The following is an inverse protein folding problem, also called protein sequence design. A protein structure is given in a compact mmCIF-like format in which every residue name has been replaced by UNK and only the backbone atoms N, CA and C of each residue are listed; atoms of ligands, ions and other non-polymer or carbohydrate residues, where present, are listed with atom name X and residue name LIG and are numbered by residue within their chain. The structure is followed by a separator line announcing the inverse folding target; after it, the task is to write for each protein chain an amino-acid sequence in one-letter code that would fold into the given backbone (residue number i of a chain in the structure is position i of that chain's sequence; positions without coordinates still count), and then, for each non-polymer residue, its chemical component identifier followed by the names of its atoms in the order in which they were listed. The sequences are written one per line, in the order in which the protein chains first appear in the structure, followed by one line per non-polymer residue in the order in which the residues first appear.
data_IF_745379951138
#
_entry.id   IF_745379951138
#
_cell.length_a   1.000
_cell.length_b   1.000
_cell.length_c   1.000
_cell.angle_alpha   90.00
_cell.angle_beta   90.00
_cell.angle_gamma   90.00
#
_symmetry.space_group_name_H-M   'P 1'
#
loop_
_entity.id
_entity.type
_entity.pdbx_description
1 polymer ?
#
# COMPACT_ATOMS: atom_id res chain seq x y z
N UNK A 1 10.10 11.72 39.50
CA UNK A 1 10.96 10.69 38.86
C UNK A 1 11.56 11.32 37.84
N UNK A 2 12.52 11.73 37.51
CA UNK A 2 13.57 11.75 35.86
C UNK A 2 14.11 10.40 35.48
N UNK A 3 13.67 10.07 34.08
CA UNK A 3 14.00 8.52 33.71
C UNK A 3 15.40 9.21 33.00
N UNK A 4 16.38 8.33 32.84
CA UNK A 4 17.76 8.02 32.56
C UNK A 4 17.76 8.42 31.35
N UNK A 5 16.99 7.88 30.15
CA UNK A 5 16.92 7.82 28.58
C UNK A 5 15.84 8.24 28.65
N UNK A 6 15.51 9.51 27.87
CA UNK A 6 13.95 10.07 27.69
C UNK A 6 14.17 10.91 25.96
N UNK A 7 13.61 10.50 24.96
CA UNK A 7 12.97 11.13 24.08
C UNK A 7 12.03 11.41 23.31
N UNK A 8 11.14 12.89 23.16
CA UNK A 8 10.19 12.87 23.29
C UNK A 8 10.07 13.27 21.97
N UNK A 9 8.97 13.70 20.79
CA UNK A 9 9.09 14.66 19.59
C UNK A 9 9.03 15.82 20.14
N UNK A 10 9.87 16.94 19.63
CA UNK A 10 9.17 18.21 19.74
C UNK A 10 8.39 18.71 18.35
N UNK A 11 7.07 19.19 18.92
CA UNK A 11 5.86 19.30 18.37
C UNK A 11 5.19 18.25 17.64
N UNK A 12 4.84 17.62 16.87
CA UNK A 12 3.69 16.78 16.20
C UNK A 12 4.88 15.35 15.72
N UNK A 13 4.27 14.56 16.53
CA UNK A 13 4.80 12.86 15.84
C UNK A 13 4.42 12.59 14.69
N UNK A 14 2.97 12.94 14.39
CA UNK A 14 2.58 13.13 12.99
C UNK A 14 2.39 14.10 12.31
N UNK A 15 2.63 14.29 10.91
CA UNK A 15 2.90 15.10 9.74
C UNK A 15 2.35 14.66 8.88
N UNK A 16 0.91 15.78 8.48
CA UNK A 16 0.10 15.55 7.40
C UNK A 16 0.85 16.48 6.18
N UNK A 17 1.20 15.33 5.31
CA UNK A 17 1.53 15.85 3.47
C UNK A 17 0.22 16.63 2.76
N UNK A 18 -1.25 16.18 3.72
CA UNK A 18 -2.18 16.85 2.73
C UNK A 18 -2.49 15.80 1.07
N UNK A 19 -2.53 16.43 0.11
CA UNK A 19 -3.31 15.56 -0.50
C UNK A 19 -1.84 15.73 -1.76
N UNK A 20 -0.98 14.68 -2.25
CA UNK A 20 -0.08 14.76 -3.15
C UNK A 20 0.04 13.68 -4.23
N UNK A 21 0.46 13.95 -5.35
CA UNK A 21 0.43 13.20 -6.30
C UNK A 21 1.50 12.49 -6.39
N UNK A 22 1.61 11.20 -6.93
CA UNK A 22 2.25 10.23 -6.92
C UNK A 22 3.92 10.75 -7.60
N UNK A 23 3.71 11.66 -8.67
CA UNK A 23 4.67 12.37 -9.29
C UNK A 23 5.22 13.31 -8.94
N UNK A 24 4.90 13.74 -7.86
CA UNK A 24 5.67 14.91 -6.77
C UNK A 24 7.17 14.23 -6.77
N UNK A 25 7.15 13.33 -6.94
CA UNK A 25 9.02 12.85 -5.97
C UNK A 25 8.58 12.13 -4.57
N UNK A 26 9.84 11.99 -4.30
CA UNK A 26 10.46 11.50 -2.73
C UNK A 26 9.87 13.20 -1.68
N UNK A 27 8.90 12.81 -0.98
CA UNK A 27 8.64 13.82 0.13
C UNK A 27 9.23 13.38 1.66
N UNK A 28 10.04 14.33 2.19
CA UNK A 28 10.91 14.37 3.33
C UNK A 28 10.26 15.39 4.50
N UNK A 29 10.52 14.70 5.40
CA UNK A 29 9.71 15.85 6.45
C UNK A 29 10.90 15.79 7.53
N UNK A 30 11.20 16.90 8.29
CA UNK A 30 12.12 16.26 9.74
C UNK A 30 11.44 16.43 10.46
N UNK A 31 11.70 15.28 12.03
CA UNK A 31 11.37 15.05 13.22
C UNK A 31 12.75 15.69 13.95
N UNK A 32 12.11 16.75 15.11
CA UNK A 32 12.91 16.58 16.20
C UNK A 32 12.55 15.61 17.61
N UNK A 33 13.90 15.51 17.88
CA UNK A 33 13.55 14.42 19.14
C UNK A 33 14.60 15.39 20.16
N UNK A 34 14.01 15.64 21.04
CA UNK A 34 14.61 16.26 22.40
C UNK A 34 14.66 15.30 23.70
N UNK A 35 15.98 15.41 24.14
CA UNK A 35 16.23 14.58 25.14
C UNK A 35 16.04 14.98 26.47
N UNK A 36 14.84 14.71 26.74
CA UNK A 36 14.36 14.81 28.69
C UNK A 36 14.86 14.14 29.44
N UNK A 37 15.49 13.12 29.30
CA UNK A 37 16.37 12.43 30.47
C UNK A 37 17.65 13.25 31.20
N UNK A 38 18.16 12.89 31.87
CA UNK A 38 19.32 12.96 32.59
C UNK A 38 20.68 12.70 32.07
N UNK A 39 20.38 11.83 31.17
CA UNK A 39 21.78 10.92 30.41
C UNK A 39 21.70 11.20 29.03
N UNK A 40 23.48 11.29 28.50
CA UNK A 40 23.20 11.33 26.91
C UNK A 40 22.54 10.18 26.84
N UNK A 41 21.61 10.42 24.90
CA UNK A 41 20.95 9.06 24.46
C UNK A 41 21.75 8.96 23.48
N UNK A 42 21.89 7.71 22.63
CA UNK A 42 22.05 7.49 21.18
C UNK A 42 21.08 6.98 20.75
N UNK A 43 21.01 7.37 19.52
CA UNK A 43 20.48 6.49 18.42
C UNK A 43 20.83 5.36 17.34
N UNK A 44 20.03 4.67 18.00
CA UNK A 44 20.41 3.18 17.75
C UNK A 44 20.18 2.59 16.10
N UNK A 45 19.25 2.36 16.20
CA UNK A 45 18.33 2.04 14.81
C UNK A 45 16.92 2.49 14.44
N UNK A 46 16.91 2.58 13.32
CA UNK A 46 16.10 3.17 12.73
C UNK A 46 15.01 1.97 11.64
N UNK A 47 13.70 1.78 11.46
CA UNK A 47 12.63 0.89 11.21
C UNK A 47 11.41 1.87 10.41
N UNK A 48 11.17 1.31 9.63
CA UNK A 48 9.83 1.99 8.69
C UNK A 48 8.93 0.78 8.16
N UNK A 49 7.83 1.36 8.39
CA UNK A 49 6.55 0.08 8.12
C UNK A 49 6.57 -0.25 6.50
N UNK A 50 7.28 0.12 5.78
CA UNK A 50 7.57 -0.66 4.11
C UNK A 50 8.73 -0.15 3.65
N UNK A 51 9.19 -0.84 2.53
CA UNK A 51 10.12 -0.45 1.79
C UNK A 51 10.02 0.97 0.80
N UNK A 52 8.97 1.60 0.80
CA UNK A 52 8.89 2.60 -0.12
C UNK A 52 9.16 4.14 1.31
N UNK A 53 9.30 3.55 2.33
CA UNK A 53 9.69 4.72 3.37
C UNK A 53 11.65 4.67 4.10
N UNK A 54 12.00 5.73 4.12
CA UNK A 54 13.22 5.50 4.92
C UNK A 54 13.65 6.57 5.71
N UNK A 55 14.02 6.03 6.73
CA UNK A 55 14.32 6.85 8.04
C UNK A 55 15.79 7.48 7.96
N UNK A 56 16.29 8.45 8.24
CA UNK A 56 18.06 9.30 8.16
C UNK A 56 17.88 10.13 9.40
N UNK A 57 19.09 9.46 10.38
CA UNK A 57 19.58 10.33 11.36
C UNK A 57 21.20 9.72 11.48
N UNK A 58 21.51 11.03 12.54
CA UNK A 58 23.06 10.65 12.88
C UNK A 58 22.94 9.21 14.29
N UNK A 59 23.87 8.25 13.42
CA UNK A 59 24.16 7.29 14.61
C UNK A 59 25.44 7.92 15.79
N UNK A 60 26.04 8.56 14.83
CA UNK A 60 27.31 8.69 15.98
C UNK A 60 27.17 9.95 17.05
N UNK A 61 26.21 10.85 17.09
CA UNK A 61 25.60 11.46 17.53
C UNK A 61 25.25 11.12 19.37
N UNK A 62 25.55 11.63 19.86
CA UNK A 62 24.98 11.73 21.67
C UNK A 62 24.30 13.01 21.77
N UNK A 63 23.11 12.64 21.77
CA UNK A 63 22.16 13.67 22.13
C UNK A 63 21.87 14.05 24.17
N UNK A 64 23.15 15.20 24.41
CA UNK A 64 22.74 15.51 26.03
C UNK A 64 21.56 15.46 26.46
N UNK A 65 21.16 15.40 27.69
CA UNK A 65 20.51 16.17 28.47
C UNK A 65 20.23 18.03 27.91
N UNK A 66 18.55 17.83 27.54
CA UNK A 66 17.79 19.48 26.92
C UNK A 66 18.60 19.67 25.66
N UNK A 67 19.24 18.59 24.97
CA UNK A 67 19.34 19.03 23.20
C UNK A 67 18.64 18.13 22.61
N UNK A 68 18.65 18.43 21.40
CA UNK A 68 17.30 17.98 20.44
C UNK A 68 18.09 17.36 18.48
N UNK A 69 18.11 16.64 18.54
CA UNK A 69 18.46 15.86 17.13
C UNK A 69 17.38 15.62 16.17
N UNK A 70 17.87 15.85 14.50
CA UNK A 70 16.94 15.87 13.95
C UNK A 70 17.01 14.16 13.21
N UNK A 71 15.53 13.62 12.89
CA UNK A 71 15.13 12.76 12.30
C UNK A 71 14.48 12.68 10.66
N UNK A 72 14.99 12.38 10.14
CA UNK A 72 14.42 12.59 8.67
C UNK A 72 13.46 11.69 8.09
N UNK A 73 12.33 11.63 7.71
CA UNK A 73 11.49 10.21 6.92
C UNK A 73 11.37 10.62 5.47
N UNK A 74 11.68 10.41 5.14
CA UNK A 74 11.61 10.28 3.15
C UNK A 74 10.33 9.07 2.39
N UNK A 75 9.64 9.53 2.34
CA UNK A 75 8.33 8.40 1.69
C UNK A 75 8.80 9.05 -0.06
N UNK A 76 8.26 7.79 -0.63
CA UNK A 76 8.33 7.42 -2.18
C UNK A 76 6.75 7.68 -2.09
N UNK A 77 5.83 8.32 -3.05
CA UNK A 77 5.21 7.67 -3.61
C UNK A 77 4.55 7.05 -4.60
N UNK A 78 5.62 6.65 -5.00
CA UNK A 78 5.22 6.27 -6.57
C UNK A 78 4.66 4.43 -6.38
N UNK A 79 3.29 4.76 -7.35
CA UNK A 79 3.15 3.32 -6.88
C UNK A 79 2.18 3.03 -6.04
N UNK A 80 2.06 3.93 -4.85
CA UNK A 80 1.27 4.23 -4.04
C UNK A 80 -0.26 5.05 -4.27
N UNK A 81 -1.64 4.84 -4.10
CA UNK A 81 -3.34 5.44 -4.61
C UNK A 81 -3.53 5.35 -2.74
N UNK A 82 -4.35 5.95 -2.39
CA UNK A 82 -5.51 6.71 -1.75
C UNK A 82 -4.69 7.04 -0.03
N UNK A 83 -5.36 6.82 0.47
CA UNK A 83 -4.59 7.20 2.05
C UNK A 83 -4.20 6.43 2.46
N UNK A 84 -2.80 6.87 2.96
CA UNK A 84 -1.79 6.17 3.65
C UNK A 84 -1.24 6.84 5.26
N UNK A 85 -1.07 5.91 5.51
CA UNK A 85 -0.04 6.20 6.71
C UNK A 85 1.47 5.45 7.01
N UNK A 86 2.66 6.41 6.67
CA UNK A 86 3.86 5.58 6.46
C UNK A 86 4.70 5.97 7.88
N UNK A 87 5.26 5.19 8.56
CA UNK A 87 6.20 5.03 10.09
C UNK A 87 7.17 5.07 9.84
N UNK A 88 7.64 5.87 10.74
CA UNK A 88 9.50 5.58 11.16
C UNK A 88 9.70 5.59 12.64
N UNK A 89 10.18 4.60 12.97
CA UNK A 89 10.31 3.80 14.36
C UNK A 89 11.84 4.17 14.62
N UNK A 90 12.30 4.82 15.49
CA UNK A 90 13.77 4.86 15.97
C UNK A 90 13.99 4.05 17.55
N UNK A 91 15.00 3.60 17.65
CA UNK A 91 15.57 2.69 18.64
C UNK A 91 16.39 3.63 19.37
N UNK A 92 16.41 4.09 20.68
CA UNK A 92 17.48 4.61 21.32
C UNK A 92 17.83 3.94 22.76
N UNK A 93 18.73 4.37 22.91
CA UNK A 93 19.09 3.95 24.59
C UNK A 93 19.91 3.00 24.67
N UNK A 94 20.55 2.77 26.02
CA UNK A 94 20.61 1.69 26.98
C UNK A 94 19.67 0.27 26.82
N UNK A 95 18.55 0.95 26.74
CA UNK A 95 17.11 -0.23 26.99
C UNK A 95 16.56 -0.39 26.34
N UNK A 96 16.89 0.29 24.94
CA UNK A 96 15.97 0.29 23.08
C UNK A 96 14.96 0.02 23.50
N UNK A 97 14.71 1.78 23.85
CA UNK A 97 13.56 2.34 23.57
C UNK A 97 12.86 2.56 22.40
N UNK A 98 11.88 3.04 21.91
CA UNK A 98 11.60 3.51 20.93
C UNK A 98 10.48 4.62 20.85
N UNK A 99 10.69 5.08 19.61
CA UNK A 99 10.11 6.46 19.20
C UNK A 99 9.51 6.28 17.73
N UNK A 100 8.09 6.62 17.66
CA UNK A 100 7.10 6.50 16.54
C UNK A 100 7.24 7.88 15.88
N UNK A 101 7.12 8.18 14.72
CA UNK A 101 7.06 9.47 13.71
C UNK A 101 6.22 8.93 12.41
N UNK A 102 4.92 9.26 12.26
CA UNK A 102 3.94 9.25 11.17
C UNK A 102 4.26 10.48 10.16
N UNK A 103 3.74 10.05 9.11
CA UNK A 103 3.37 10.95 7.85
C UNK A 103 1.83 10.12 7.19
N UNK A 104 1.23 11.43 7.49
CA UNK A 104 -0.05 10.72 6.53
C UNK A 104 -0.80 11.83 5.70
N UNK A 105 -1.81 11.13 4.65
CA UNK A 105 -2.31 11.88 3.78
C UNK A 105 -2.78 11.04 2.90
N UNK A 106 -3.01 11.46 1.35
CA UNK A 106 -3.94 11.12 0.34
C UNK A 106 -2.98 11.31 -0.52
N UNK A 107 -2.45 9.84 -1.68
CA UNK A 107 -1.65 10.08 -2.78
C UNK A 107 -2.36 9.97 -3.82
N UNK A 108 -2.70 10.34 -4.92
CA UNK A 108 -3.27 10.67 -6.20
C UNK A 108 -2.70 9.85 -7.33
N UNK A 109 -2.65 8.80 -6.96
CA UNK A 109 -2.13 7.63 -8.57
C UNK A 109 -2.18 8.31 -9.96
N UNK A 110 -1.00 8.18 -10.52
CA UNK A 110 -1.22 8.67 -11.67
C UNK A 110 -1.77 7.93 -12.95
N UNK A 111 -1.92 8.71 -13.85
CA UNK A 111 -2.42 8.19 -15.32
C UNK A 111 -1.75 6.78 -15.25
N UNK A 112 -0.58 6.91 -15.51
CA UNK A 112 0.78 5.57 -16.13
C UNK A 112 0.33 4.48 -14.97
N UNK A 113 0.54 5.19 -13.92
CA UNK A 113 0.47 3.74 -12.71
C UNK A 113 -0.97 2.85 -12.82
N UNK A 114 -1.96 3.92 -13.40
CA UNK A 114 -3.27 3.32 -13.57
C UNK A 114 -3.57 2.45 -14.63
N UNK A 115 -2.80 2.75 -15.81
CA UNK A 115 -2.78 2.18 -16.67
C UNK A 115 -2.23 0.87 -16.80
N UNK A 116 -1.01 0.93 -16.33
CA UNK A 116 -0.07 -0.21 -16.00
C UNK A 116 -0.94 -1.26 -15.06
N UNK A 117 -1.41 -0.74 -13.94
CA UNK A 117 -2.46 -1.75 -12.95
C UNK A 117 -3.82 -2.23 -13.72
N UNK A 118 -4.50 -1.35 -14.00
CA UNK A 118 -5.46 -1.89 -14.54
C UNK A 118 -5.38 -1.44 -16.32
N UNK A 119 -5.02 -2.27 -17.01
CA UNK A 119 -4.78 -2.12 -18.45
C UNK A 119 -5.79 -2.39 -19.55
N UNK A 120 -7.01 -2.95 -19.16
CA UNK A 120 -8.12 -2.88 -19.95
C UNK A 120 -8.66 -2.09 -19.33
N UNK A 121 -9.21 -0.94 -20.25
CA UNK A 121 -10.49 -0.14 -20.67
C UNK A 121 -11.68 -0.60 -20.78
N UNK A 122 -12.51 -0.73 -20.33
CA UNK A 122 -14.05 -1.12 -20.46
C UNK A 122 -14.69 0.35 -21.36
N UNK A 123 -14.57 1.39 -20.25
CA UNK A 123 -15.32 2.84 -20.84
C UNK A 123 -14.07 3.90 -19.82
N UNK A 124 -14.45 5.10 -20.34
CA UNK A 124 -13.92 6.22 -19.98
C UNK A 124 -13.71 6.14 -18.57
N UNK A 125 -14.87 5.30 -17.02
CA UNK A 125 -14.51 5.86 -15.84
C UNK A 125 -14.41 4.19 -15.29
N UNK A 126 -14.09 2.99 -16.24
CA UNK A 126 -14.42 1.75 -15.78
C UNK A 126 -12.68 1.38 -16.12
N UNK A 127 -12.49 0.45 -15.25
CA UNK A 127 -10.83 -0.28 -16.17
C UNK A 127 -10.67 -1.46 -15.18
N UNK A 128 -10.30 -2.30 -15.22
CA UNK A 128 -9.80 -3.84 -14.65
C UNK A 128 -8.43 -4.28 -15.07
N UNK A 129 -7.91 -4.91 -14.18
CA UNK A 129 -6.51 -5.38 -13.81
C UNK A 129 -6.22 -6.68 -14.85
N UNK A 130 -7.52 -7.50 -15.41
CA UNK A 130 -7.57 -8.40 -16.34
C UNK A 130 -8.61 -8.82 -16.53
N UNK A 131 -9.58 -9.49 -18.03
CA UNK A 131 -10.36 -9.84 -18.75
C UNK A 131 -10.10 -11.30 -18.79
N UNK A 132 -8.92 -11.64 -18.47
CA UNK A 132 -8.31 -13.44 -18.91
C UNK A 132 -7.90 -14.07 -17.77
N UNK A 133 -8.30 -15.01 -17.49
CA UNK A 133 -7.44 -15.57 -16.43
C UNK A 133 -6.75 -17.45 -16.82
N UNK A 134 -5.51 -17.96 -16.95
CA UNK A 134 -5.67 -19.60 -17.23
C UNK A 134 -5.64 -20.22 -15.91
N UNK A 135 -6.32 -21.27 -15.77
CA UNK A 135 -6.81 -21.82 -14.68
C UNK A 135 -5.88 -23.40 -14.43
N UNK A 136 -4.99 -23.14 -15.96
CA UNK A 136 -4.20 -24.66 -16.10
C UNK A 136 -5.43 -25.90 -15.96
N UNK A 137 -4.89 -26.55 -15.56
CA UNK A 137 -5.22 -28.24 -15.24
C UNK A 137 -6.08 -28.08 -14.24
N UNK A 138 -7.73 -28.79 -14.08
CA UNK A 138 -8.29 -28.66 -13.58
C UNK A 138 -8.99 -30.20 -13.78
N UNK A 139 -9.41 -30.77 -12.09
CA UNK A 139 -10.16 -31.93 -12.50
C UNK A 139 -11.69 -31.78 -12.18
N UNK A 140 -12.61 -32.66 -12.58
CA UNK A 140 -14.24 -32.77 -12.16
C UNK A 140 -14.25 -32.91 -10.61
N UNK A 141 -14.92 -31.59 -10.10
CA UNK A 141 -14.79 -31.30 -8.72
C UNK A 141 -13.90 -30.20 -8.10
N UNK A 142 -12.92 -30.62 -8.73
CA UNK A 142 -11.87 -29.18 -7.83
C UNK A 142 -12.59 -27.99 -8.16
N UNK A 143 -12.42 -26.91 -7.02
CA UNK A 143 -12.79 -25.74 -7.14
C UNK A 143 -11.39 -24.38 -7.42
N UNK A 144 -11.02 -23.91 -8.35
CA UNK A 144 -10.31 -22.82 -8.55
C UNK A 144 -11.26 -21.58 -8.46
N UNK A 145 -10.63 -20.48 -8.08
CA UNK A 145 -11.27 -19.03 -7.62
C UNK A 145 -9.79 -18.06 -8.12
N UNK A 146 -10.47 -17.06 -9.14
CA UNK A 146 -9.66 -15.90 -9.28
C UNK A 146 -10.15 -14.53 -8.72
N UNK A 147 -9.49 -13.39 -8.59
CA UNK A 147 -10.04 -12.69 -8.37
C UNK A 147 -9.71 -11.28 -9.55
N UNK A 148 -10.72 -10.34 -10.15
CA UNK A 148 -10.17 -9.48 -11.16
C UNK A 148 -10.20 -8.08 -9.76
N UNK A 149 -9.81 -7.38 -10.13
CA UNK A 149 -9.50 -6.05 -9.87
C UNK A 149 -10.38 -4.92 -11.00
N UNK A 150 -11.44 -4.32 -10.22
CA UNK A 150 -12.25 -3.12 -11.14
C UNK A 150 -11.62 -1.68 -10.27
N UNK A 151 -11.39 -1.31 -11.50
CA UNK A 151 -10.79 0.56 -10.67
C UNK A 151 -11.90 1.50 -11.40
N UNK A 152 -12.70 2.16 -10.65
CA UNK A 152 -13.54 3.37 -10.72
C UNK A 152 -12.96 4.04 -10.59
N UNK A 153 -13.72 5.23 -12.02
CA UNK A 153 -12.09 6.37 -12.03
C UNK A 153 -13.45 7.30 -11.68
N UNK A 154 -13.84 7.22 -10.10
CA UNK A 154 -14.74 8.39 -9.67
C UNK A 154 -13.24 8.89 -9.21
N UNK A 155 -13.46 10.05 -8.03
CA UNK A 155 -12.64 11.09 -7.35
C UNK A 155 -11.53 10.47 -6.14
N UNK A 156 -12.27 9.41 -6.64
CA UNK A 156 -11.05 8.66 -4.94
C UNK A 156 -10.31 7.52 -5.73
N UNK A 157 -10.58 7.14 -7.02
CA UNK A 157 -10.06 5.98 -8.07
C UNK A 157 -10.43 4.76 -7.24
N UNK A 158 -11.70 4.19 -6.69
CA UNK A 158 -12.42 3.25 -5.94
C UNK A 158 -12.28 1.96 -6.61
N UNK A 159 -11.35 1.09 -5.94
CA UNK A 159 -11.20 -0.31 -6.26
C UNK A 159 -12.28 -1.36 -6.05
N UNK A 160 -13.04 -1.94 -6.72
CA UNK A 160 -13.49 -2.86 -6.30
C UNK A 160 -12.99 -4.59 -6.78
N UNK A 161 -13.32 -5.71 -5.66
CA UNK A 161 -12.59 -6.59 -5.56
C UNK A 161 -13.73 -7.99 -6.38
N UNK A 162 -13.68 -8.23 -7.21
CA UNK A 162 -15.03 -9.07 -7.68
C UNK A 162 -13.92 -11.00 -7.95
N UNK A 163 -14.25 -11.52 -7.29
CA UNK A 163 -14.17 -13.24 -6.93
C UNK A 163 -15.27 -13.86 -7.84
N UNK A 164 -14.45 -14.89 -9.03
CA UNK A 164 -14.60 -15.56 -9.90
C UNK A 164 -14.27 -16.86 -9.75
N UNK A 165 -15.45 -17.96 -9.63
CA UNK A 165 -14.81 -19.22 -9.33
C UNK A 165 -15.33 -19.85 -10.36
N UNK A 166 -15.11 -21.32 -10.48
CA UNK A 166 -15.06 -22.40 -11.47
C UNK A 166 -14.93 -23.62 -10.63
N UNK A 167 -15.57 -24.34 -10.94
CA UNK A 167 -15.94 -25.85 -10.66
C UNK A 167 -16.60 -26.46 -11.86
N UNK A 168 -15.43 -27.47 -12.33
CA UNK A 168 -16.20 -28.37 -13.20
C UNK A 168 -17.19 -29.79 -12.91
N UNK A 169 -18.06 -29.88 -13.01
CA UNK A 169 -19.36 -30.92 -13.27
C UNK A 169 -18.70 -32.03 -13.98
N UNK A 170 -19.57 -33.32 -13.88
CA UNK A 170 -19.65 -34.42 -14.57
C UNK A 170 -19.99 -34.37 -15.75
N UNK A 171 -21.04 -33.00 -16.23
CA UNK A 171 -21.26 -32.68 -17.77
C UNK A 171 -20.19 -31.24 -18.27
N UNK A 172 -19.15 -31.07 -17.60
CA UNK A 172 -18.65 -30.28 -18.37
C UNK A 172 -17.77 -31.17 -19.54
N UNK A 173 -17.47 -30.43 -20.88
CA UNK A 173 -16.67 -31.05 -21.51
C UNK A 173 -15.09 -31.58 -21.32
N UNK A 174 -14.40 -32.44 -21.47
CA UNK A 174 -13.42 -32.68 -21.15
C UNK A 174 -12.55 -31.86 -22.33
N UNK A 175 -11.08 -31.27 -22.30
CA UNK A 175 -10.13 -30.98 -23.20
C UNK A 175 -9.97 -29.50 -22.59
N UNK A 176 -9.72 -28.90 -23.85
CA UNK A 176 -9.23 -27.36 -23.80
C UNK A 176 -10.66 -26.76 -23.69
N UNK A 177 -11.06 -25.53 -22.83
CA UNK A 177 -12.22 -25.26 -22.63
C UNK A 177 -11.85 -23.49 -22.45
N UNK A 178 -12.57 -22.44 -23.12
CA UNK A 178 -12.86 -21.22 -22.90
C UNK A 178 -13.85 -20.85 -22.55
N UNK A 179 -13.88 -20.61 -21.14
CA UNK A 179 -15.13 -19.95 -20.28
C UNK A 179 -15.51 -18.60 -20.29
N UNK A 180 -16.63 -18.25 -20.93
CA UNK A 180 -16.98 -16.64 -20.41
C UNK A 180 -17.63 -16.61 -19.25
N UNK A 181 -17.30 -16.36 -18.22
CA UNK A 181 -18.08 -15.81 -17.18
C UNK A 181 -18.01 -14.26 -17.23
N UNK A 182 -19.90 -13.71 -17.08
CA UNK A 182 -20.22 -12.53 -17.13
C UNK A 182 -19.98 -12.29 -15.28
N UNK A 183 -19.41 -11.18 -15.15
CA UNK A 183 -19.61 -10.10 -14.38
C UNK A 183 -20.62 -9.22 -14.18
N UNK A 184 -21.29 -8.84 -13.54
CA UNK A 184 -21.74 -7.53 -13.20
C UNK A 184 -22.07 -6.78 -12.27
N UNK A 185 -21.38 -5.44 -12.87
CA UNK A 185 -20.41 -4.17 -12.22
C UNK A 185 -21.56 -2.77 -11.71
N UNK A 186 -21.94 -2.22 -11.41
CA UNK A 186 -22.48 -1.19 -11.39
C UNK A 186 -21.65 -0.05 -11.04
N UNK A 187 -21.37 0.60 -11.89
CA UNK A 187 -20.83 2.46 -11.83
C UNK A 187 -21.66 3.32 -12.22
N UNK A 188 -21.64 4.38 -11.53
CA UNK A 188 -22.22 5.58 -11.66
C UNK A 188 -23.83 5.45 -11.45
N UNK A 189 -24.55 4.40 -10.90
CA UNK A 189 -25.95 3.94 -11.01
C UNK A 189 -26.32 3.04 -12.51
N UNK A 190 -25.01 2.57 -12.83
CA UNK A 190 -25.22 2.03 -14.22
C UNK A 190 -24.94 0.62 -14.00
N UNK A 191 -25.98 -0.32 -14.33
CA UNK A 191 -25.32 -1.62 -14.37
C UNK A 191 -24.34 -1.92 -15.74
N UNK A 192 -23.42 -2.50 -15.67
CA UNK A 192 -22.94 -3.26 -17.01
C UNK A 192 -22.24 -4.74 -17.50
N UNK A 193 -22.61 -4.98 -17.83
CA UNK A 193 -22.08 -6.93 -17.74
C UNK A 193 -20.53 -7.32 -18.55
N UNK A 194 -19.29 -7.47 -17.72
CA UNK A 194 -18.49 -7.33 -18.51
C UNK A 194 -17.89 -9.02 -18.56
N UNK A 195 -17.57 -9.60 -19.70
CA UNK A 195 -17.14 -10.77 -19.56
C UNK A 195 -15.57 -11.05 -19.25
N UNK A 196 -15.22 -11.84 -18.52
CA UNK A 196 -14.04 -12.88 -18.03
C UNK A 196 -13.86 -14.04 -19.05
N UNK A 197 -12.74 -13.79 -19.67
CA UNK A 197 -12.28 -15.53 -20.27
C UNK A 197 -11.50 -16.36 -19.16
N UNK A 198 -12.33 -17.50 -18.78
CA UNK A 198 -11.05 -18.04 -18.10
C UNK A 198 -10.62 -19.54 -19.20
N UNK A 199 -9.84 -19.80 -19.15
CA UNK A 199 -9.04 -20.55 -20.04
C UNK A 199 -8.75 -21.88 -18.81
N UNK A 200 -9.10 -23.48 -19.57
CA UNK A 200 -8.71 -24.27 -18.74
C UNK A 200 -8.98 -25.70 -19.36
N UNK A 201 -7.68 -26.65 -18.70
CA UNK A 201 -8.05 -27.96 -19.18
C UNK A 201 -8.56 -28.85 -18.70
N UNK A 202 -9.42 -29.50 -18.67
CA UNK A 202 -10.50 -30.28 -17.78
C UNK A 202 -9.99 -31.59 -18.58
N UNK A 203 -9.60 -32.65 -17.58
CA UNK A 203 -9.32 -33.92 -16.92
C UNK A 203 -10.39 -34.70 -16.53
#
# INVERSE_FOLDING_TARGET
MLVADSLIAIGLATISLGTIQETDGVQERTFWLLNTGTESVALNQGYTSCGCTTIHFSKEILVSPGDSTAVKLRFNPQGKGGEFEETGTIEYGKNRKRIRMSLIGTCITSEETLMRQFPIRIDDNLRLSTNRFDLGIMHIGEKKERTVVVLHKDENNRQERVSISLSPDAKTPKGLQHISYPIIITCQGKQQTIIITLDVMIK
#
